data_IF_871104049767
#
_entry.id   IF_871104049767
#
_cell.length_a   1.000
_cell.length_b   1.000
_cell.length_c   1.000
_cell.angle_alpha   90.00
_cell.angle_beta   90.00
_cell.angle_gamma   90.00
#
_symmetry.space_group_name_H-M   'P 1'
#
loop_
_entity.id
_entity.type
_entity.pdbx_description
1 polymer ?
#
# COMPACT_ATOMS: atom_id res chain seq x y z
N UNK A 1 -0.98 15.22 -6.15
CA UNK A 1 -1.95 16.27 -5.08
C UNK A 1 -3.11 16.56 -5.74
N UNK A 2 -3.68 17.07 -5.04
CA UNK A 2 -5.21 17.38 -5.30
C UNK A 2 -5.47 18.59 -4.65
N UNK A 3 -4.25 19.27 -4.36
CA UNK A 3 -4.69 20.49 -3.88
C UNK A 3 -5.05 21.79 -4.45
N UNK A 4 -5.28 21.58 -6.09
CA UNK A 4 -5.91 22.57 -6.97
C UNK A 4 -7.25 21.81 -7.07
N UNK A 5 -7.87 21.22 -6.59
CA UNK A 5 -8.90 20.65 -6.26
C UNK A 5 -10.18 20.71 -5.54
N UNK A 6 -9.17 21.61 -4.26
CA UNK A 6 -10.21 21.47 -2.99
C UNK A 6 -9.75 22.65 -2.37
N UNK A 7 -10.21 24.10 -3.58
CA UNK A 7 -10.10 25.24 -2.94
C UNK A 7 -11.13 26.05 -2.39
N UNK A 8 -12.29 25.75 -1.82
CA UNK A 8 -13.06 25.75 -0.64
C UNK A 8 -12.13 26.35 0.72
N UNK A 9 -12.38 27.45 1.27
CA UNK A 9 -11.70 28.28 1.86
C UNK A 9 -12.30 27.73 3.29
N UNK A 10 -13.14 26.76 3.49
CA UNK A 10 -13.67 26.48 4.87
C UNK A 10 -12.78 25.15 4.93
N UNK A 11 -11.91 24.90 4.01
CA UNK A 11 -11.41 23.26 4.13
C UNK A 11 -9.75 23.53 3.62
N UNK A 12 -9.13 23.03 4.87
CA UNK A 12 -7.82 23.32 4.83
C UNK A 12 -7.11 21.84 4.42
N UNK A 13 -6.61 21.37 3.47
CA UNK A 13 -5.99 20.02 3.08
C UNK A 13 -4.43 19.90 2.90
N UNK A 14 -3.78 19.47 3.99
CA UNK A 14 -2.81 19.25 4.11
C UNK A 14 -2.00 17.81 3.59
N UNK A 15 -1.37 17.43 2.24
CA UNK A 15 -1.10 16.43 1.81
C UNK A 15 0.08 15.66 2.87
N UNK A 16 -0.20 14.54 2.76
CA UNK A 16 1.04 13.72 4.25
C UNK A 16 2.06 13.10 2.95
N UNK A 17 2.18 11.97 2.63
CA UNK A 17 2.69 11.60 1.42
C UNK A 17 2.22 10.70 0.63
N UNK A 18 2.51 10.65 -0.80
CA UNK A 18 2.54 9.88 -1.74
C UNK A 18 2.41 8.24 -1.14
N UNK A 19 2.11 7.54 -1.50
CA UNK A 19 2.65 5.62 -1.35
C UNK A 19 1.98 5.21 -2.75
N UNK A 20 2.82 4.05 -2.73
CA UNK A 20 2.12 2.82 -4.12
C UNK A 20 2.65 1.47 -3.43
N UNK A 21 1.71 0.77 -3.53
CA UNK A 21 1.70 -0.70 -3.07
C UNK A 21 2.29 -1.47 -4.51
N UNK A 22 3.38 -2.27 -4.22
CA UNK A 22 3.84 -2.99 -5.10
C UNK A 22 3.36 -4.47 -5.29
N UNK A 23 3.26 -5.11 -5.67
CA UNK A 23 2.65 -6.67 -6.23
C UNK A 23 4.41 -7.39 -6.51
N UNK A 24 4.65 -8.00 -5.64
CA UNK A 24 6.45 -9.19 -5.83
C UNK A 24 5.99 -10.39 -5.26
N UNK A 25 6.94 -11.17 -5.88
CA UNK A 25 7.56 -12.20 -5.60
C UNK A 25 8.98 -12.91 -5.42
N UNK A 26 9.35 -14.10 -4.77
CA UNK A 26 10.93 -14.18 -5.13
C UNK A 26 11.57 -14.46 -6.29
N UNK A 27 12.64 -14.74 -6.96
CA UNK A 27 13.06 -14.57 -8.22
C UNK A 27 12.79 -15.88 -8.76
N UNK A 28 12.03 -17.42 -8.03
CA UNK A 28 11.72 -18.64 -8.40
C UNK A 28 10.39 -18.74 -8.42
N UNK A 29 9.49 -17.33 -8.60
CA UNK A 29 8.38 -17.97 -8.35
C UNK A 29 8.06 -17.66 -9.95
N UNK A 30 7.11 -18.77 -10.57
CA UNK A 30 7.08 -18.77 -12.25
C UNK A 30 6.60 -17.28 -12.68
N UNK A 31 5.73 -16.36 -11.60
CA UNK A 31 5.29 -15.13 -12.30
C UNK A 31 6.05 -13.99 -12.25
N UNK A 32 7.62 -14.53 -11.82
CA UNK A 32 9.07 -13.39 -11.45
C UNK A 32 9.27 -13.19 -13.03
N UNK A 33 9.10 -14.45 -14.07
CA UNK A 33 9.05 -14.25 -15.82
C UNK A 33 7.97 -13.28 -16.54
N UNK A 34 7.33 -13.65 -15.84
CA UNK A 34 5.88 -12.49 -16.75
C UNK A 34 6.00 -11.42 -16.34
N UNK A 35 6.32 -10.68 -15.35
CA UNK A 35 6.31 -9.66 -15.03
C UNK A 35 4.67 -8.83 -14.62
N UNK A 36 4.16 -8.67 -15.73
CA UNK A 36 2.47 -8.22 -16.02
C UNK A 36 1.89 -9.05 -15.97
N UNK A 37 0.73 -9.00 -15.02
CA UNK A 37 -0.30 -9.56 -14.18
C UNK A 37 -1.19 -9.37 -15.25
N UNK A 38 -2.13 -10.50 -15.68
CA UNK A 38 -3.75 -10.00 -15.80
C UNK A 38 -4.39 -10.48 -14.52
N UNK A 39 -5.54 -10.47 -14.78
CA UNK A 39 -6.52 -10.49 -13.51
C UNK A 39 -6.88 -12.24 -13.59
N UNK A 40 -6.88 -12.52 -14.23
CA UNK A 40 -6.55 -14.43 -14.03
C UNK A 40 -5.26 -14.67 -13.05
N UNK A 41 -3.95 -13.72 -13.44
CA UNK A 41 -3.06 -14.78 -13.21
C UNK A 41 -3.18 -13.99 -11.34
N UNK A 42 -3.74 -12.98 -11.14
CA UNK A 42 -4.03 -12.42 -9.88
C UNK A 42 -4.69 -13.38 -9.04
N UNK A 43 -5.81 -13.89 -9.88
CA UNK A 43 -6.62 -15.01 -9.32
C UNK A 43 -5.94 -16.47 -8.86
N UNK A 44 -5.50 -16.88 -10.00
CA UNK A 44 -4.30 -17.79 -10.04
C UNK A 44 -3.41 -17.91 -8.58
N UNK A 45 -3.16 -16.99 -8.32
CA UNK A 45 -1.37 -16.89 -7.45
C UNK A 45 -2.06 -16.88 -6.04
N UNK A 46 -0.96 -17.11 -5.37
CA UNK A 46 -1.49 -17.68 -3.93
C UNK A 46 -0.83 -16.58 -3.25
N UNK A 47 -1.48 -15.83 -2.18
CA UNK A 47 -1.31 -14.40 -2.00
C UNK A 47 -1.11 -14.77 -0.11
N UNK A 48 0.16 -13.78 0.16
CA UNK A 48 0.08 -13.74 1.36
C UNK A 48 0.14 -12.25 1.65
N UNK A 49 -0.56 -11.81 2.62
CA UNK A 49 -1.17 -10.25 2.80
C UNK A 49 -1.17 -9.96 3.57
N UNK A 50 -1.36 -8.24 4.11
CA UNK A 50 -1.23 -8.00 6.07
C UNK A 50 -3.21 -8.07 6.01
N UNK A 51 -2.61 -8.42 7.15
CA UNK A 51 -4.29 -8.54 8.24
C UNK A 51 -5.57 -7.36 7.84
N UNK A 52 -6.45 -7.66 7.72
CA UNK A 52 -7.52 -6.81 7.21
C UNK A 52 -7.60 -5.78 8.31
N UNK A 53 -7.94 -4.81 7.87
CA UNK A 53 -7.94 -3.70 8.42
C UNK A 53 -6.45 -2.85 8.68
N UNK A 54 -5.63 -3.34 8.16
CA UNK A 54 -4.70 -2.06 8.60
C UNK A 54 -5.04 -1.19 6.60
N UNK A 55 -3.91 -0.33 6.93
CA UNK A 55 -3.63 0.68 5.69
C UNK A 55 -3.31 -0.38 4.10
N UNK A 56 -2.35 -1.06 4.35
CA UNK A 56 -1.67 -1.03 3.35
C UNK A 56 -3.35 -2.28 2.46
N UNK A 57 -3.66 -3.22 3.36
CA UNK A 57 -4.35 -4.29 3.00
C UNK A 57 -5.97 -3.49 2.57
N UNK A 58 -6.16 -2.32 2.84
CA UNK A 58 -7.72 -1.71 2.29
C UNK A 58 -6.73 -0.96 0.92
N UNK A 59 -5.99 -0.71 0.46
CA UNK A 59 -5.39 -0.04 -0.46
C UNK A 59 -5.45 -1.58 -1.32
N UNK A 60 -4.81 -2.50 -0.70
CA UNK A 60 -4.57 -3.21 -1.74
C UNK A 60 -6.30 -3.81 -2.04
N UNK A 61 -7.27 -3.93 -1.06
CA UNK A 61 -8.32 -4.51 -1.28
C UNK A 61 -8.69 -3.45 -2.14
N UNK A 62 -9.30 -2.30 -2.17
CA UNK A 62 -9.89 -1.27 -3.32
C UNK A 62 -9.10 -1.81 -4.43
N UNK A 63 -7.98 -1.63 -4.94
CA UNK A 63 -7.21 -2.24 -6.05
C UNK A 63 -8.00 -3.30 -7.05
N UNK A 64 -8.08 -4.78 -5.75
CA UNK A 64 -8.49 -5.59 -6.54
C UNK A 64 -9.91 -5.95 -6.52
N UNK A 65 -10.80 -4.65 -6.10
CA UNK A 65 -12.06 -4.61 -6.15
C UNK A 65 -12.61 -5.64 -7.30
N UNK A 66 -13.28 -6.36 -7.11
CA UNK A 66 -14.38 -7.07 -8.13
C UNK A 66 -13.58 -8.81 -8.33
N UNK A 67 -12.45 -8.94 -7.55
CA UNK A 67 -11.71 -10.28 -7.41
C UNK A 67 -11.75 -11.08 -6.22
N UNK A 68 -11.87 -9.98 -5.15
CA UNK A 68 -11.97 -10.32 -3.55
C UNK A 68 -12.00 -11.68 -2.98
N UNK A 69 -13.48 -11.85 -3.10
CA UNK A 69 -14.10 -13.32 -3.16
C UNK A 69 -13.23 -14.44 -3.43
N UNK A 70 -12.68 -14.05 -4.52
CA UNK A 70 -11.81 -15.32 -5.56
C UNK A 70 -10.40 -15.48 -5.01
N UNK A 71 -9.92 -14.81 -4.63
CA UNK A 71 -8.47 -14.43 -4.56
C UNK A 71 -8.38 -15.69 -3.58
N UNK A 72 -7.09 -16.22 -3.52
CA UNK A 72 -5.98 -17.90 -2.57
C UNK A 72 -5.70 -16.86 -1.88
N UNK A 73 -5.81 -16.68 -0.21
CA UNK A 73 -5.16 -16.22 0.54
C UNK A 73 -4.50 -17.18 1.32
N UNK A 74 -3.63 -17.33 1.04
CA UNK A 74 -3.03 -18.24 2.10
C UNK A 74 -2.50 -17.86 3.36
N UNK A 75 -2.17 -16.89 3.82
CA UNK A 75 -1.46 -15.92 4.97
C UNK A 75 -1.53 -14.82 5.11
N UNK A 76 -2.41 -14.31 6.04
CA UNK A 76 -2.98 -12.90 6.62
C UNK A 76 -1.64 -12.80 7.41
N UNK A 77 -0.91 -11.47 7.73
CA UNK A 77 0.23 -11.91 8.83
C UNK A 77 0.09 -9.84 9.32
N UNK A 78 0.22 -9.88 10.40
CA UNK A 78 0.40 -8.83 10.89
C UNK A 78 1.68 -7.67 10.84
N UNK A 79 2.85 -8.54 10.46
CA UNK A 79 4.23 -7.63 10.16
C UNK A 79 4.75 -7.72 8.87
N UNK A 80 5.19 -6.62 8.00
CA UNK A 80 5.96 -6.35 7.04
C UNK A 80 7.19 -7.34 7.01
N UNK A 81 7.49 -7.53 7.78
CA UNK A 81 8.77 -8.15 7.76
C UNK A 81 8.67 -9.60 7.96
N UNK A 82 7.34 -10.76 8.79
CA UNK A 82 6.73 -11.73 8.38
C UNK A 82 6.36 -12.22 7.09
N UNK A 83 5.77 -11.36 6.19
CA UNK A 83 4.83 -11.12 4.86
C UNK A 83 6.52 -11.20 4.03
N UNK A 84 7.51 -10.19 4.28
CA UNK A 84 8.48 -10.86 3.32
C UNK A 84 8.92 -11.82 3.48
N UNK A 85 9.46 -12.35 4.37
CA UNK A 85 10.06 -13.84 4.79
C UNK A 85 9.60 -15.05 3.87
N UNK A 86 7.98 -15.27 3.81
CA UNK A 86 7.27 -16.12 3.54
C UNK A 86 6.77 -15.56 1.93
N UNK A 87 7.40 -14.77 1.30
CA UNK A 87 7.55 -14.32 0.03
C UNK A 87 8.81 -14.91 -0.19
N UNK A 88 9.98 -14.92 0.60
CA UNK A 88 11.25 -15.54 0.19
C UNK A 88 11.12 -16.91 0.22
N UNK A 89 10.28 -17.12 0.96
CA UNK A 89 10.43 -18.70 0.98
C UNK A 89 9.75 -19.25 -0.07
N UNK A 90 9.04 -18.34 -1.10
CA UNK A 90 8.04 -18.96 -2.31
C UNK A 90 7.04 -19.71 -2.13
N UNK A 91 6.94 -18.83 -0.60
CA UNK A 91 5.31 -19.34 -0.04
C UNK A 91 3.95 -18.65 -1.49
N UNK A 92 4.11 -17.87 -1.91
CA UNK A 92 3.11 -17.09 -2.45
C UNK A 92 3.67 -15.83 -2.69
N UNK A 93 2.64 -14.86 -3.79
CA UNK A 93 3.03 -13.73 -3.96
C UNK A 93 2.75 -12.40 -2.72
N UNK A 94 3.32 -11.33 -2.56
CA UNK A 94 2.69 -10.39 -1.63
C UNK A 94 2.65 -9.24 -2.53
N UNK A 95 1.91 -7.84 -1.12
CA UNK A 95 1.78 -6.67 -2.15
C UNK A 95 2.36 -5.85 -0.83
N UNK A 96 3.51 -4.83 -0.69
CA UNK A 96 3.43 -4.04 0.50
C UNK A 96 4.10 -2.69 -0.24
N UNK A 97 4.05 -1.71 0.45
CA UNK A 97 4.41 -0.33 -0.12
C UNK A 97 6.02 -0.21 -0.66
N UNK A 98 5.89 -0.10 -1.38
CA UNK A 98 7.23 0.34 -2.39
C UNK A 98 8.46 0.99 -1.28
N UNK A 99 8.23 1.53 -0.68
CA UNK A 99 9.24 1.79 0.40
C UNK A 99 9.77 0.76 1.24
N UNK A 100 9.23 0.15 1.68
CA UNK A 100 9.10 -1.30 2.28
C UNK A 100 10.55 -2.01 1.28
N UNK A 101 10.24 -2.17 0.13
CA UNK A 101 10.58 -3.11 -0.82
C UNK A 101 12.15 -2.58 -1.91
N UNK A 102 12.19 -1.53 -2.01
CA UNK A 102 12.71 -0.57 -2.71
C UNK A 102 14.55 -1.50 -2.67
N UNK A 103 14.98 -1.73 -1.42
CA UNK A 103 16.54 -2.22 -1.36
C UNK A 103 16.40 -3.67 -1.61
N UNK A 104 15.33 -4.33 -1.36
CA UNK A 104 15.09 -5.54 -2.12
C UNK A 104 15.34 -5.89 -3.17
N UNK A 105 14.30 -5.34 -3.72
CA UNK A 105 14.41 -4.92 -5.42
C UNK A 105 16.01 -4.62 -6.03
N UNK A 106 17.08 -3.56 -5.35
CA UNK A 106 18.36 -3.24 -5.81
C UNK A 106 19.04 -4.59 -5.13
N UNK A 107 18.64 -5.26 -4.42
CA UNK A 107 19.75 -6.77 -4.16
C UNK A 107 19.53 -8.26 -5.11
N UNK A 108 17.96 -7.65 -5.44
CA UNK A 108 17.72 -9.15 -5.95
C UNK A 108 17.28 -10.16 -5.40
N UNK A 109 16.51 -10.02 -3.99
CA UNK A 109 15.79 -10.60 -3.32
C UNK A 109 14.35 -10.67 -3.83
N UNK A 110 13.88 -9.88 -4.24
CA UNK A 110 12.44 -9.82 -4.63
C UNK A 110 12.27 -9.62 -5.98
N UNK A 111 11.26 -10.03 -6.60
CA UNK A 111 11.05 -9.18 -7.82
C UNK A 111 9.88 -8.77 -7.80
N UNK A 112 9.73 -6.90 -8.84
CA UNK A 112 8.48 -6.35 -8.78
C UNK A 112 7.39 -7.09 -9.73
N UNK A 113 6.38 -6.59 -9.54
CA UNK A 113 5.34 -7.55 -10.45
C UNK A 113 4.19 -6.11 -10.91
N UNK A 114 4.27 -6.18 -12.41
CA UNK A 114 3.29 -4.92 -12.87
C UNK A 114 1.96 -5.69 -13.25
N UNK A 115 0.96 -4.64 -12.64
CA UNK A 115 -0.62 -5.29 -12.20
C UNK A 115 -1.34 -3.60 -13.26
N UNK A 116 -0.61 -3.03 -14.60
CA UNK A 116 -0.96 -2.06 -14.84
C UNK A 116 -2.44 -1.85 -14.92
N UNK A 117 -3.40 -2.60 -15.10
CA UNK A 117 -5.24 -2.17 -15.16
C UNK A 117 -5.55 -1.90 -14.29
N UNK A 118 -5.00 -2.03 -12.53
CA UNK A 118 -5.56 -1.95 -11.54
C UNK A 118 -4.29 -0.63 -10.88
N UNK A 119 -5.34 -0.05 -9.93
CA UNK A 119 -4.58 1.21 -9.07
C UNK A 119 -4.27 0.68 -7.87
N UNK A 120 -2.75 0.65 -7.59
CA UNK A 120 -2.71 0.51 -5.97
C UNK A 120 -2.00 1.39 -5.70
N UNK A 121 -1.84 3.08 -6.32
CA UNK A 121 -1.65 4.71 -5.57
C UNK A 121 -2.79 4.95 -4.47
N UNK A 122 -1.72 5.05 -2.71
CA UNK A 122 -2.22 5.21 -2.29
C UNK A 122 -1.88 7.15 -1.81
N UNK A 123 -2.63 7.96 -1.60
CA UNK A 123 -2.52 9.35 -0.73
C UNK A 123 -3.02 9.20 0.69
N UNK A 124 -2.38 10.09 1.12
CA UNK A 124 -2.68 10.54 2.24
C UNK A 124 -3.04 11.99 2.53
N UNK A 125 -4.31 12.53 2.82
CA UNK A 125 -4.57 13.95 3.27
C UNK A 125 -4.72 14.15 4.72
N UNK A 126 -4.72 14.96 5.18
CA UNK A 126 -5.11 16.08 6.48
C UNK A 126 -6.48 16.70 5.70
N UNK A 127 -7.55 16.42 6.10
CA UNK A 127 -8.31 17.42 5.68
C UNK A 127 -9.52 18.25 6.93
N UNK A 128 -9.52 19.39 7.19
CA UNK A 128 -10.43 20.14 8.30
C UNK A 128 -10.75 21.40 7.89
N UNK A 129 -12.22 21.45 8.55
CA UNK A 129 -12.58 22.85 8.51
C UNK A 129 -12.07 23.28 9.41
N UNK A 130 -12.00 24.43 8.49
CA UNK A 130 -10.97 25.45 9.71
C UNK A 130 -11.78 26.21 10.61
N UNK A 131 -12.68 26.31 10.62
CA UNK A 131 -13.71 27.31 11.58
C UNK A 131 -14.05 26.42 12.81
N UNK A 132 -14.80 25.06 12.12
CA UNK A 132 -15.58 24.65 13.78
C UNK A 132 -14.69 23.50 14.37
N UNK A 133 -13.49 23.34 13.19
CA UNK A 133 -12.51 21.93 14.47
C UNK A 133 -11.25 22.35 14.53
N UNK A 134 -11.14 23.41 14.60
CA UNK A 134 -9.38 23.42 14.76
C UNK A 134 -9.78 23.76 16.22
N UNK A 135 -10.07 22.55 17.35
CA UNK A 135 -9.82 22.68 18.91
C UNK A 135 -8.13 22.96 19.05
N UNK A 136 -7.73 22.43 20.78
CA UNK A 136 -6.52 22.59 20.64
C UNK A 136 -6.24 20.61 20.26
N UNK A 137 -6.83 19.64 20.83
CA UNK A 137 -6.85 18.79 20.39
C UNK A 137 -6.36 18.34 19.17
N UNK A 138 -7.13 19.11 17.89
CA UNK A 138 -6.84 18.92 16.26
C UNK A 138 -5.51 19.39 16.36
N UNK A 139 -5.28 20.44 16.43
CA UNK A 139 -3.64 20.81 16.40
C UNK A 139 -2.92 20.14 16.85
N UNK A 140 -2.64 19.68 17.97
CA UNK A 140 -2.08 19.02 18.67
C UNK A 140 -1.57 17.59 17.85
N UNK A 141 -3.13 16.46 17.68
CA UNK A 141 -2.72 15.87 16.74
C UNK A 141 -2.13 16.12 15.34
N UNK A 142 -2.43 17.29 14.61
CA UNK A 142 -1.57 17.19 13.26
C UNK A 142 -0.48 17.35 13.32
N UNK A 143 0.34 18.41 14.78
CA UNK A 143 1.52 18.39 14.94
C UNK A 143 2.11 17.43 14.98
N UNK A 144 1.58 16.46 15.63
CA UNK A 144 2.51 15.18 16.35
C UNK A 144 2.46 14.06 14.68
N UNK A 145 1.20 14.31 13.88
CA UNK A 145 1.13 13.58 12.69
C UNK A 145 2.47 14.25 12.08
N UNK A 146 2.76 15.87 11.21
CA UNK A 146 3.66 16.12 10.99
C UNK A 146 4.91 16.04 10.97
N UNK A 147 5.09 15.81 12.67
CA UNK A 147 6.43 15.27 13.17
C UNK A 147 6.79 14.01 12.85
N UNK A 148 5.80 13.07 12.78
CA UNK A 148 5.67 11.63 12.38
C UNK A 148 6.43 11.69 10.76
N UNK A 149 5.72 12.17 10.23
CA UNK A 149 5.89 12.23 8.61
C UNK A 149 7.50 12.84 8.47
N UNK A 150 8.42 13.82 9.21
CA UNK A 150 9.60 14.19 8.91
C UNK A 150 10.10 13.02 9.42
N UNK A 151 10.05 12.34 10.20
CA UNK A 151 10.63 11.67 11.12
C UNK A 151 10.86 9.93 10.45
N UNK A 152 10.28 9.63 9.42
CA UNK A 152 9.86 8.69 9.16
C UNK A 152 10.08 9.06 7.35
N UNK A 153 11.16 8.81 6.54
CA UNK A 153 11.99 9.16 5.47
C UNK A 153 11.31 7.76 4.82
#
# INVERSE_FOLDING_TARGET
LIEGELHDSELEVTPWRDDELVVFCSPQHPLAQKRKLSDQDLLDATWILRETGSGTRQTFDRALHGLLPQLNILLELQHTEAIKRAVEADLGIGCLSKVALVDAFKRGTFVPLQVPQRDFSRLFYFIMHRQKYRSAGIERWLELCRNSSRNNP
#
